data_IF_219383476432
#
_entry.id   IF_219383476432
#
_cell.length_a   1.000
_cell.length_b   1.000
_cell.length_c   1.000
_cell.angle_alpha   90.00
_cell.angle_beta   90.00
_cell.angle_gamma   90.00
#
_symmetry.space_group_name_H-M   'P 1'
#
loop_
_entity.id
_entity.type
_entity.pdbx_description
1 polymer ?
#
# COMPACT_ATOMS: atom_id res chain seq x y z
N UNK A 1 -14.25 6.58 10.49
CA UNK A 1 -13.87 6.38 9.80
C UNK A 1 -12.98 7.94 9.66
N UNK A 2 -11.13 7.78 9.84
CA UNK A 2 -10.63 8.70 10.22
C UNK A 2 -10.24 9.40 8.80
N UNK A 3 -10.35 10.75 8.55
CA UNK A 3 -10.27 11.30 7.67
C UNK A 3 -8.39 11.46 7.17
N UNK A 4 -8.34 11.25 6.04
CA UNK A 4 -6.96 11.12 5.07
C UNK A 4 -6.68 11.32 4.23
N UNK A 5 -5.45 11.87 3.68
CA UNK A 5 -5.05 12.70 2.71
C UNK A 5 -5.02 11.77 1.99
N UNK A 6 -5.50 11.84 0.64
CA UNK A 6 -4.85 11.14 -0.81
C UNK A 6 -3.81 11.61 -1.63
N UNK A 7 -3.10 10.45 -1.54
CA UNK A 7 -1.36 10.46 -1.69
C UNK A 7 -1.70 10.85 -3.90
N UNK A 8 -2.88 10.83 -4.14
CA UNK A 8 -2.73 11.15 -5.87
C UNK A 8 -3.21 12.47 -5.65
N UNK A 9 -4.89 12.92 -5.62
CA UNK A 9 -4.71 14.25 -5.88
C UNK A 9 -5.11 15.55 -4.57
N UNK A 10 -4.24 14.87 -3.26
CA UNK A 10 -3.68 15.55 -2.51
C UNK A 10 -4.77 16.26 -1.82
N UNK A 11 -5.83 15.54 -1.78
CA UNK A 11 -7.44 15.96 -0.91
C UNK A 11 -7.74 15.19 0.30
N UNK A 12 -8.49 15.96 0.96
CA UNK A 12 -9.00 14.88 2.23
C UNK A 12 -10.44 14.44 1.80
N UNK A 13 -9.83 13.22 2.01
CA UNK A 13 -11.05 12.00 1.97
C UNK A 13 -11.38 11.83 3.12
N UNK A 14 -12.88 11.56 3.43
CA UNK A 14 -13.75 10.61 4.72
C UNK A 14 -13.87 9.18 4.39
N UNK A 15 -13.39 9.12 3.26
CA UNK A 15 -14.05 7.24 2.83
C UNK A 15 -12.42 7.04 2.37
N UNK A 16 -11.59 7.19 3.14
CA UNK A 16 -9.57 6.55 2.64
C UNK A 16 -9.62 4.88 2.13
N UNK A 17 -9.36 4.98 0.69
CA UNK A 17 -8.88 3.15 0.18
C UNK A 17 -7.14 3.40 0.37
N UNK A 18 -7.24 2.30 1.49
CA UNK A 18 -5.41 1.91 1.39
C UNK A 18 -4.74 1.16 -0.19
N UNK A 19 -4.16 1.82 -0.51
CA UNK A 19 -3.67 1.45 -1.82
C UNK A 19 -2.23 0.79 -1.52
N UNK A 20 -1.38 1.09 -0.62
CA UNK A 20 -0.25 0.69 -0.39
C UNK A 20 -0.34 0.73 1.03
N UNK A 21 1.09 -0.16 1.31
CA UNK A 21 1.79 -0.29 2.48
C UNK A 21 3.29 -0.24 2.39
N UNK A 22 4.08 0.73 3.42
CA UNK A 22 5.23 0.90 3.08
C UNK A 22 5.78 0.14 4.31
N UNK A 23 6.96 -0.78 4.01
CA UNK A 23 7.06 -1.59 5.49
C UNK A 23 8.89 -0.76 5.58
N UNK A 24 9.15 0.22 6.15
CA UNK A 24 10.49 0.31 6.62
C UNK A 24 11.21 -0.66 7.18
N UNK A 25 13.03 -0.69 6.84
CA UNK A 25 13.31 -1.46 7.69
C UNK A 25 14.22 -0.43 8.72
N UNK A 26 14.15 0.49 8.34
CA UNK A 26 15.16 1.87 9.90
C UNK A 26 14.25 3.17 9.80
N UNK A 27 13.57 3.07 8.65
CA UNK A 27 12.03 4.32 8.65
C UNK A 27 11.49 3.81 8.56
N UNK A 28 10.42 4.64 9.27
CA UNK A 28 9.08 3.45 9.91
C UNK A 28 8.26 3.56 9.20
N UNK A 29 7.52 2.30 8.63
CA UNK A 29 6.79 1.76 7.81
C UNK A 29 5.47 3.09 7.57
N UNK A 30 4.52 2.71 6.67
CA UNK A 30 3.22 3.87 6.71
C UNK A 30 2.51 3.10 5.67
N UNK A 31 1.17 3.69 5.56
CA UNK A 31 -0.03 3.52 5.06
C UNK A 31 -0.33 4.29 3.92
N UNK A 32 -0.52 4.33 2.88
CA UNK A 32 -0.72 5.25 1.54
C UNK A 32 -2.16 5.04 1.35
N UNK A 33 -3.12 6.30 1.75
CA UNK A 33 -4.32 6.39 1.18
C UNK A 33 -4.46 6.85 -0.04
N UNK A 34 -5.73 6.71 -0.73
CA UNK A 34 -6.03 7.79 -1.77
C UNK A 34 -7.81 7.30 -1.54
N UNK A 35 -8.86 8.45 -2.55
CA UNK A 35 -10.00 8.95 -2.81
C UNK A 35 -10.21 7.49 -3.33
N UNK A 36 -11.36 7.12 -3.21
CA UNK A 36 -12.14 5.68 -4.17
C UNK A 36 -12.45 5.86 -5.81
N UNK A 37 -12.63 5.07 -6.33
CA UNK A 37 -12.83 4.90 -7.95
C UNK A 37 -11.27 5.00 -8.31
N UNK A 38 -11.49 6.06 -9.35
CA UNK A 38 -10.34 6.50 -10.11
C UNK A 38 -9.18 6.99 -9.25
N UNK A 39 -8.52 7.26 -8.96
CA UNK A 39 -7.28 7.82 -7.25
C UNK A 39 -7.03 6.40 -7.11
N UNK A 40 -7.75 5.37 -6.40
CA UNK A 40 -7.30 4.10 -5.83
C UNK A 40 -6.95 3.23 -7.12
N UNK A 41 -8.04 2.83 -8.37
CA UNK A 41 -7.77 2.69 -9.42
C UNK A 41 -6.19 3.00 -10.27
N UNK A 42 -6.05 4.03 -9.88
CA UNK A 42 -4.68 4.26 -10.14
C UNK A 42 -3.27 4.29 -9.97
N UNK A 43 -3.22 3.57 -9.04
CA UNK A 43 -2.22 2.77 -8.47
C UNK A 43 -1.85 1.48 -8.65
N UNK A 44 -0.61 0.60 -8.88
CA UNK A 44 -0.17 -0.31 -9.29
C UNK A 44 -0.92 -1.40 -7.81
N UNK A 45 -1.09 -2.55 -8.41
CA UNK A 45 -1.44 -3.30 -7.10
C UNK A 45 -0.36 -3.85 -5.84
N UNK A 46 -0.12 -3.59 -5.14
CA UNK A 46 1.08 -3.83 -4.45
C UNK A 46 1.37 -5.05 -4.43
N UNK A 47 2.60 -5.54 -4.40
CA UNK A 47 3.13 -7.09 -4.88
C UNK A 47 2.99 -7.70 -3.59
N UNK A 48 2.45 -8.93 -3.10
CA UNK A 48 2.88 -9.22 -1.99
C UNK A 48 3.93 -10.06 -1.52
N UNK A 49 4.90 -9.09 -0.51
CA UNK A 49 5.95 -9.85 -0.38
C UNK A 49 6.63 -11.00 0.05
N UNK A 50 5.42 -11.81 0.39
CA UNK A 50 5.49 -13.16 0.07
C UNK A 50 5.21 -14.35 -0.97
N UNK A 51 4.68 -13.41 -2.01
CA UNK A 51 4.57 -13.93 -2.96
C UNK A 51 5.60 -14.44 -4.16
N UNK A 52 7.13 -13.79 -3.53
CA UNK A 52 8.21 -14.63 -3.86
C UNK A 52 8.05 -16.33 -3.53
N UNK A 53 7.42 -16.68 -4.05
CA UNK A 53 8.10 -18.72 -3.78
C UNK A 53 9.41 -18.85 -4.32
N UNK A 54 10.47 -18.46 -3.17
CA UNK A 54 11.73 -19.54 -2.96
C UNK A 54 11.60 -20.52 -3.56
N UNK A 55 12.29 -20.86 -4.20
CA UNK A 55 12.35 -22.37 -4.35
C UNK A 55 13.37 -23.16 -3.15
N UNK A 56 12.31 -24.03 -2.43
CA UNK A 56 12.90 -24.43 -1.19
C UNK A 56 14.37 -25.14 -1.36
N UNK A 57 15.23 -24.34 -0.64
CA UNK A 57 16.84 -24.95 -0.83
C UNK A 57 16.70 -25.43 0.43
N UNK A 58 16.55 -27.19 0.15
CA UNK A 58 16.75 -28.01 0.93
C UNK A 58 18.35 -28.13 1.30
N UNK A 59 18.82 -27.57 2.97
CA UNK A 59 19.79 -27.57 3.35
C UNK A 59 19.54 -28.79 4.14
N UNK A 60 20.75 -30.26 3.85
CA UNK A 60 20.53 -31.40 4.84
C UNK A 60 21.02 -30.68 6.14
#
# INVERSE_FOLDING_TARGET
MTPQICARCQTTTKQPVVVAIGHGASGGGGTVYACPGQCADSFPKQRDPFEQTHPARRQR
#
